data_IF_816181811679
#
_entry.id   IF_816181811679
#
_cell.length_a   1.000
_cell.length_b   1.000
_cell.length_c   1.000
_cell.angle_alpha   90.00
_cell.angle_beta   90.00
_cell.angle_gamma   90.00
#
_symmetry.space_group_name_H-M   'P 1'
#
loop_
_entity.id
_entity.type
_entity.pdbx_description
1 polymer ?
#
# COMPACT_ATOMS: atom_id res chain seq x y z
N UNK A 1 28.40 -14.91 -4.64
CA UNK A 1 27.16 -15.20 -4.26
C UNK A 1 25.76 -14.21 -3.55
N UNK A 2 26.81 -13.77 -2.57
CA UNK A 2 26.06 -12.65 -1.84
C UNK A 2 24.86 -11.68 -2.50
N UNK A 3 25.40 -10.79 -3.88
CA UNK A 3 25.23 -10.03 -4.54
C UNK A 3 23.80 -10.47 -5.54
N UNK A 4 24.21 -11.80 -5.80
CA UNK A 4 22.72 -12.66 -7.05
C UNK A 4 21.78 -13.11 -5.55
N UNK A 5 21.99 -13.22 -4.53
CA UNK A 5 20.65 -13.63 -3.93
C UNK A 5 20.06 -12.08 -3.47
N UNK A 6 20.89 -10.98 -2.99
CA UNK A 6 20.37 -9.53 -2.52
C UNK A 6 19.28 -9.30 -4.14
N UNK A 7 19.93 -9.70 -5.30
CA UNK A 7 19.14 -8.97 -6.55
C UNK A 7 18.05 -9.99 -6.90
N UNK A 8 17.63 -11.04 -6.13
CA UNK A 8 16.68 -12.15 -6.61
C UNK A 8 15.32 -11.76 -5.53
N UNK A 9 15.68 -11.61 -4.18
CA UNK A 9 15.20 -11.12 -3.41
C UNK A 9 14.42 -9.42 -3.73
N UNK A 10 15.11 -8.98 -4.11
CA UNK A 10 14.74 -7.03 -4.63
C UNK A 10 13.44 -7.76 -5.47
N UNK A 11 14.31 -8.46 -7.01
CA UNK A 11 13.46 -8.69 -8.14
C UNK A 11 11.73 -9.18 -7.62
N UNK A 12 11.98 -10.01 -7.01
CA UNK A 12 10.87 -10.80 -6.53
C UNK A 12 9.55 -10.32 -5.58
N UNK A 13 10.43 -8.78 -4.62
CA UNK A 13 9.47 -7.64 -3.85
C UNK A 13 8.73 -6.73 -4.89
N UNK A 14 9.78 -6.45 -5.84
CA UNK A 14 9.47 -5.03 -6.90
C UNK A 14 8.42 -5.66 -7.23
N UNK A 15 8.79 -7.04 -8.23
CA UNK A 15 7.31 -7.75 -9.10
C UNK A 15 6.00 -7.80 -8.50
N UNK A 16 6.15 -8.24 -7.02
CA UNK A 16 5.33 -8.85 -6.34
C UNK A 16 4.13 -7.17 -6.08
N UNK A 17 5.08 -6.45 -5.66
CA UNK A 17 4.22 -5.07 -5.94
C UNK A 17 3.75 -3.90 -7.05
N UNK A 18 4.59 -4.37 -8.24
CA UNK A 18 4.27 -3.76 -9.30
C UNK A 18 2.59 -4.64 -9.71
N UNK A 19 2.57 -6.36 -9.44
CA UNK A 19 1.98 -6.73 -10.35
C UNK A 19 0.47 -6.52 -9.50
N UNK A 20 0.08 -6.63 -8.26
CA UNK A 20 -1.16 -6.66 -7.44
C UNK A 20 -1.64 -5.77 -7.06
N UNK A 21 -2.63 -4.83 -6.56
CA UNK A 21 -3.06 -3.60 -6.34
C UNK A 21 -3.40 -3.91 -4.77
N UNK A 22 -2.77 -3.00 -4.08
CA UNK A 22 -3.29 -2.98 -3.09
C UNK A 22 -4.90 -3.26 -2.34
N UNK A 23 -5.77 -2.84 -3.23
CA UNK A 23 -7.10 -3.40 -2.94
C UNK A 23 -7.66 -5.23 -3.30
N UNK A 24 -6.45 -5.52 -3.99
CA UNK A 24 -6.86 -7.40 -4.35
C UNK A 24 -6.17 -8.02 -3.43
N UNK A 25 -5.01 -6.90 -2.57
CA UNK A 25 -4.73 -8.07 -1.63
C UNK A 25 -5.56 -7.53 -0.26
N UNK A 26 -6.25 -6.86 -0.14
CA UNK A 26 -7.47 -6.50 0.94
C UNK A 26 -8.33 -7.25 1.13
N UNK A 27 -9.19 -7.51 -0.38
CA UNK A 27 -10.21 -8.73 -0.33
C UNK A 27 -9.82 -9.77 -0.12
N UNK A 28 -8.44 -9.96 -0.62
CA UNK A 28 -7.75 -11.91 -0.41
C UNK A 28 -8.41 -11.81 0.96
N UNK A 29 -7.70 -10.60 1.54
CA UNK A 29 -7.29 -10.95 3.19
C UNK A 29 -8.52 -11.15 4.08
N UNK A 30 -9.69 -10.22 3.25
CA UNK A 30 -11.03 -10.22 3.80
C UNK A 30 -11.77 -11.22 3.58
N UNK A 31 -11.68 -12.12 2.56
CA UNK A 31 -12.07 -13.80 2.35
C UNK A 31 -11.45 -14.63 3.60
N UNK A 32 -9.98 -14.22 3.45
CA UNK A 32 -9.01 -15.33 4.17
C UNK A 32 -9.44 -15.57 6.24
N UNK A 33 -10.60 -13.93 6.64
CA UNK A 33 -11.55 -13.86 7.42
C UNK A 33 -10.87 -12.36 8.34
N UNK A 34 -10.44 -11.61 7.46
CA UNK A 34 -10.55 -10.50 7.99
C UNK A 34 -11.59 -9.52 8.49
N UNK A 35 -11.99 -9.20 9.80
CA UNK A 35 -13.18 -7.67 9.92
C UNK A 35 -13.40 -6.84 8.42
N UNK A 36 -14.23 -6.73 8.06
CA UNK A 36 -14.41 -5.43 7.03
C UNK A 36 -13.82 -4.25 7.63
N UNK A 37 -14.03 -3.94 9.21
CA UNK A 37 -13.21 -3.22 9.44
C UNK A 37 -11.60 -2.81 9.55
N UNK A 38 -11.39 -3.50 9.15
CA UNK A 38 -9.61 -3.53 9.55
C UNK A 38 -8.92 -3.68 8.11
N UNK A 39 -9.79 -4.49 7.04
CA UNK A 39 -9.61 -4.49 5.76
C UNK A 39 -9.50 -2.92 5.01
N UNK A 40 -10.92 -2.45 5.87
CA UNK A 40 -11.14 -1.09 5.38
C UNK A 40 -9.98 0.17 5.87
N UNK A 41 -9.73 -0.22 7.11
CA UNK A 41 -8.53 0.61 7.39
C UNK A 41 -7.15 0.14 6.85
N UNK A 42 -6.89 -0.40 6.43
CA UNK A 42 -5.81 -0.95 5.59
C UNK A 42 -5.34 -0.53 4.34
N UNK A 43 -7.10 -0.87 3.24
CA UNK A 43 -6.84 -0.19 1.99
C UNK A 43 -6.95 1.68 2.43
N UNK A 44 -7.84 2.18 3.42
CA UNK A 44 -7.86 3.41 3.63
C UNK A 44 -6.82 3.86 3.59
N UNK A 45 -5.60 3.43 4.41
CA UNK A 45 -3.89 3.72 5.00
C UNK A 45 -3.54 4.15 3.51
N UNK A 46 -3.25 3.16 2.59
CA UNK A 46 -2.69 3.56 1.55
C UNK A 46 -3.08 4.28 0.52
N UNK A 47 -4.61 4.21 0.37
CA UNK A 47 -4.68 5.49 -0.85
C UNK A 47 -4.80 6.55 -0.17
N UNK A 48 -4.70 7.00 1.11
CA UNK A 48 -4.86 8.14 1.78
C UNK A 48 -2.85 8.93 1.75
N UNK A 49 -1.95 7.92 1.18
CA UNK A 49 -0.65 8.35 0.79
C UNK A 49 -0.92 8.94 -0.27
N UNK A 50 -1.71 9.25 -1.34
CA UNK A 50 -1.66 9.43 -2.83
C UNK A 50 -1.93 10.39 -2.51
N UNK A 51 -3.09 10.21 -1.72
CA UNK A 51 -4.30 12.31 -1.59
C UNK A 51 -3.30 12.97 -0.91
N UNK A 52 -2.64 11.97 -0.03
CA UNK A 52 -1.82 13.63 0.81
C UNK A 52 -0.54 13.96 0.23
N UNK A 53 -0.24 13.15 -1.10
CA UNK A 53 1.21 13.59 -1.72
C UNK A 53 0.23 15.01 -3.14
N UNK A 54 -1.34 14.32 -3.30
CA UNK A 54 -1.54 15.50 -4.07
C UNK A 54 -2.28 16.62 -3.37
N UNK A 55 -2.42 16.63 -2.12
CA UNK A 55 -2.75 17.79 -1.19
C UNK A 55 -1.54 18.61 -0.78
N UNK A 56 -0.44 17.80 -0.52
CA UNK A 56 1.13 18.81 -0.18
C UNK A 56 0.98 19.08 -1.85
N UNK A 57 1.08 18.92 -2.82
CA UNK A 57 1.63 19.22 -4.10
C UNK A 57 1.13 20.73 -4.33
N UNK A 58 -0.59 20.89 -4.22
CA UNK A 58 -1.05 21.66 -4.20
C UNK A 58 -0.77 22.85 -2.93
N UNK A 59 -0.60 22.45 -2.08
CA UNK A 59 0.22 23.36 -0.59
C UNK A 59 1.26 24.31 -1.34
N UNK A 60 1.88 23.41 -1.27
CA UNK A 60 3.40 23.86 -2.05
C UNK A 60 3.61 25.07 -3.45
N UNK A 61 2.11 25.00 -4.34
CA UNK A 61 2.12 25.66 -5.80
C UNK A 61 1.69 26.50 -4.50
N UNK A 62 0.61 26.37 -3.92
CA UNK A 62 -0.07 28.01 -3.43
C UNK A 62 0.99 28.78 -2.46
N UNK A 63 1.70 28.07 -2.04
CA UNK A 63 2.88 28.60 -0.90
C UNK A 63 3.96 29.51 -1.93
N UNK A 64 4.38 28.99 -3.10
CA UNK A 64 5.42 29.82 -3.60
C UNK A 64 4.78 30.23 -4.69
N UNK A 65 3.47 30.71 -5.26
CA UNK A 65 2.80 31.72 -5.44
C UNK A 65 2.05 33.21 -4.21
N UNK A 66 2.71 32.39 -3.02
CA UNK A 66 2.71 33.52 -1.68
C UNK A 66 4.11 34.02 -1.38
N UNK A 67 4.82 33.38 -2.76
CA UNK A 67 6.46 34.08 -2.19
C UNK A 67 7.44 33.33 -1.27
N UNK A 68 6.54 32.32 -1.05
CA UNK A 68 7.73 31.37 0.07
C UNK A 68 8.81 30.56 -1.22
N UNK A 69 9.60 30.82 -0.76
CA UNK A 69 11.15 29.93 -1.39
C UNK A 69 11.75 28.92 -0.47
N UNK A 70 11.81 27.95 -1.40
CA UNK A 70 11.78 26.58 -0.86
C UNK A 70 13.43 26.64 -1.06
N UNK A 71 14.25 27.13 -1.66
CA UNK A 71 15.30 27.54 -2.22
C UNK A 71 16.26 28.21 -1.36
N UNK A 72 17.76 27.57 -0.39
CA UNK A 72 18.11 28.33 0.24
C UNK A 72 18.93 27.35 1.12
N UNK A 73 19.63 28.34 2.19
CA UNK A 73 20.35 27.80 3.53
C UNK A 73 19.45 26.59 4.31
N UNK A 74 19.99 25.49 5.03
CA UNK A 74 19.08 25.01 5.61
C UNK A 74 18.45 25.23 6.77
N UNK A 75 18.95 26.15 7.40
CA UNK A 75 18.26 26.90 8.40
C UNK A 75 16.80 27.46 8.24
N UNK A 76 17.37 27.93 6.42
CA UNK A 76 15.73 28.56 5.75
C UNK A 76 14.69 28.00 5.26
N UNK A 77 15.11 26.12 5.10
CA UNK A 77 14.26 25.27 4.16
C UNK A 77 13.41 24.82 5.54
N UNK A 78 14.10 25.05 7.08
CA UNK A 78 13.52 24.28 8.30
C UNK A 78 12.13 25.30 8.48
N UNK A 79 12.28 26.70 8.54
CA UNK A 79 11.10 27.73 8.86
C UNK A 79 10.12 27.31 7.47
N UNK A 80 10.84 27.27 6.51
CA UNK A 80 9.48 26.98 5.24
C UNK A 80 8.76 25.25 5.30
N UNK A 81 8.93 24.85 5.88
CA UNK A 81 8.73 24.07 6.43
C UNK A 81 7.29 23.93 6.94
N UNK A 82 7.41 24.77 8.23
CA UNK A 82 6.17 24.51 9.14
C UNK A 82 5.14 25.60 8.38
N UNK A 83 5.66 26.29 7.04
CA UNK A 83 4.43 26.73 6.40
C UNK A 83 3.51 25.83 5.61
N UNK A 84 4.04 24.49 5.58
CA UNK A 84 3.82 23.17 4.92
C UNK A 84 2.63 22.46 5.44
N UNK A 85 3.68 22.17 6.67
CA UNK A 85 3.53 20.95 7.71
C UNK A 85 2.13 21.55 8.43
N UNK A 86 1.88 23.06 8.85
CA UNK A 86 0.78 23.47 9.67
C UNK A 86 -0.69 22.88 8.98
N UNK A 87 -0.74 23.88 7.58
CA UNK A 87 -1.52 23.86 7.04
C UNK A 87 -2.09 22.29 6.53
N UNK A 88 -1.49 21.33 6.12
CA UNK A 88 -1.49 19.96 5.72
C UNK A 88 -1.94 19.10 7.09
N UNK A 89 -1.38 19.37 8.68
CA UNK A 89 -2.04 18.85 9.97
C UNK A 89 -3.61 19.07 9.78
N UNK A 90 -3.67 20.76 9.73
CA UNK A 90 -5.23 21.40 10.07
C UNK A 90 -6.23 20.44 8.85
N UNK A 91 -5.68 20.22 7.55
CA UNK A 91 -6.45 20.17 6.47
C UNK A 91 -6.57 18.32 6.52
N UNK A 92 -5.55 17.68 7.50
CA UNK A 92 -5.85 16.21 7.25
C UNK A 92 -6.92 15.87 8.77
N UNK A 93 -7.12 16.91 9.37
CA UNK A 93 -7.90 16.74 10.41
C UNK A 93 -9.41 16.99 10.19
N UNK A 94 -9.50 18.23 9.44
CA UNK A 94 -11.02 18.35 8.75
C UNK A 94 -11.31 17.52 7.88
N UNK A 95 -10.80 17.04 7.22
CA UNK A 95 -10.72 15.69 6.22
C UNK A 95 -11.70 14.44 7.05
N UNK A 96 -10.68 14.37 8.17
CA UNK A 96 -11.20 12.65 8.91
C UNK A 96 -12.44 12.99 9.61
N UNK A 97 -12.70 14.80 10.12
CA UNK A 97 -14.21 14.54 10.49
C UNK A 97 -15.10 14.49 9.79
N UNK A 98 -14.83 14.84 8.51
CA UNK A 98 -16.11 14.91 7.36
C UNK A 98 -15.75 13.22 6.90
N UNK A 99 -14.98 12.38 6.75
CA UNK A 99 -14.78 10.66 6.31
C UNK A 99 -15.47 10.38 7.79
N UNK A 100 -15.40 10.79 8.63
CA UNK A 100 -16.31 9.99 9.94
C UNK A 100 -18.14 10.44 9.60
N UNK A 101 -18.34 11.31 9.16
CA UNK A 101 -19.54 11.77 9.20
C UNK A 101 -20.17 11.37 8.35
N UNK A 102 -19.46 11.32 6.73
CA UNK A 102 -19.88 10.27 5.84
C UNK A 102 -19.84 8.83 5.71
N UNK A 103 -18.79 8.19 7.00
CA UNK A 103 -19.11 6.73 7.74
C UNK A 103 -20.38 6.55 8.07
N UNK A 104 -20.88 7.42 8.98
CA UNK A 104 -21.62 7.48 10.02
C UNK A 104 -23.11 7.60 9.46
N UNK A 105 -23.39 8.50 7.94
CA UNK A 105 -24.03 8.30 7.38
C UNK A 105 -24.41 7.41 6.42
N UNK A 106 -23.90 6.71 6.04
CA UNK A 106 -23.37 5.40 5.17
C UNK A 106 -23.72 3.93 6.38
N UNK A 107 -24.01 4.57 7.27
CA UNK A 107 -24.06 3.48 8.54
C UNK A 107 -23.41 2.19 8.43
N UNK A 108 -21.37 2.36 8.32
CA UNK A 108 -20.83 2.16 7.85
C UNK A 108 -20.47 1.18 9.40
N UNK A 109 -20.84 1.60 10.52
CA UNK A 109 -20.59 1.39 11.80
C UNK A 109 -21.43 0.31 12.20
N UNK A 110 -22.57 -0.38 12.01
CA UNK A 110 -23.34 -1.17 11.80
C UNK A 110 -23.16 -2.48 11.87
N UNK A 111 -23.68 -3.50 12.78
CA UNK A 111 -23.56 -4.58 12.77
C UNK A 111 -23.86 -5.93 11.69
N UNK A 112 -24.51 -5.37 11.07
CA UNK A 112 -24.93 -5.73 9.83
C UNK A 112 -24.12 -6.35 8.61
N UNK A 113 -24.86 -7.46 8.08
CA UNK A 113 -23.42 -8.43 6.90
C UNK A 113 -23.36 -7.04 5.94
N UNK A 114 -22.09 -6.70 5.51
CA UNK A 114 -22.18 -6.07 4.68
C UNK A 114 -21.75 -6.83 3.19
N UNK A 115 -22.08 -6.04 2.50
CA UNK A 115 -21.91 -6.76 0.80
C UNK A 115 -20.53 -6.34 -0.26
N UNK A 116 -20.25 -6.71 -1.11
CA UNK A 116 -18.85 -6.28 -1.33
C UNK A 116 -19.44 -5.91 -3.22
N UNK A 117 -19.09 -5.43 -3.34
CA UNK A 117 -18.56 -4.31 -4.77
C UNK A 117 -17.96 -5.11 -5.83
N UNK A 118 -16.97 -5.54 -5.41
CA UNK A 118 -15.55 -6.09 -6.58
C UNK A 118 -15.14 -7.09 -5.47
N UNK A 119 -15.65 -8.21 -6.36
CA UNK A 119 -15.36 -10.09 -6.40
C UNK A 119 -13.79 -10.05 -7.20
N UNK A 120 -12.86 -10.63 -6.19
CA UNK A 120 -12.11 -11.65 -6.71
C UNK A 120 -12.47 -12.26 -7.74
N UNK A 121 -12.35 -11.86 -8.46
CA UNK A 121 -12.43 -13.18 -9.89
C UNK A 121 -11.36 -13.77 -10.04
N UNK A 122 -11.64 -15.51 -9.86
CA UNK A 122 -10.63 -16.35 -9.96
C UNK A 122 -10.50 -16.73 -11.29
N UNK A 123 -9.44 -16.04 -11.68
CA UNK A 123 -9.18 -16.88 -13.53
C UNK A 123 -8.95 -17.48 -13.77
N UNK A 124 -8.65 -19.08 -13.07
CA UNK A 124 -8.54 -20.45 -13.58
C UNK A 124 -7.16 -20.70 -13.40
N UNK A 125 -6.91 -19.98 -14.55
CA UNK A 125 -4.73 -19.58 -14.05
C UNK A 125 -4.38 -19.59 -12.64
N UNK A 126 -4.82 -19.38 -11.63
CA UNK A 126 -4.39 -19.18 -10.62
C UNK A 126 -3.98 -20.70 -10.06
N UNK A 127 -4.23 -21.49 -10.72
CA UNK A 127 -4.23 -23.29 -9.99
C UNK A 127 -3.20 -23.56 -10.61
N UNK A 128 -2.90 -23.58 -11.96
CA UNK A 128 -2.28 -23.67 -12.86
C UNK A 128 -0.63 -22.48 -12.63
N UNK A 129 -0.88 -21.46 -12.12
CA UNK A 129 0.61 -21.08 -12.06
C UNK A 129 1.19 -21.55 -10.70
N UNK A 130 0.12 -21.66 -9.17
CA UNK A 130 0.16 -22.38 -7.98
C UNK A 130 1.29 -23.77 -8.29
N UNK A 131 0.56 -24.42 -8.99
CA UNK A 131 1.28 -25.45 -9.56
C UNK A 131 2.55 -25.71 -10.14
N UNK A 132 2.57 -25.02 -11.16
CA UNK A 132 4.00 -24.92 -11.90
C UNK A 132 5.15 -24.17 -10.86
N UNK A 133 4.92 -22.88 -9.37
CA UNK A 133 5.67 -22.70 -8.55
C UNK A 133 6.08 -23.49 -7.31
N UNK A 134 4.85 -24.84 -7.16
CA UNK A 134 5.08 -25.75 -6.21
C UNK A 134 6.26 -26.72 -6.43
N UNK A 135 6.27 -27.06 -7.76
CA UNK A 135 6.74 -28.06 -8.78
C UNK A 135 8.54 -27.72 -9.33
N UNK A 136 8.70 -26.29 -9.30
CA UNK A 136 9.85 -25.43 -9.26
C UNK A 136 10.42 -25.22 -7.81
N UNK A 137 9.65 -25.31 -6.78
CA UNK A 137 10.21 -25.20 -5.10
C UNK A 137 10.53 -26.93 -5.27
N UNK A 138 10.08 -27.61 -5.44
CA UNK A 138 9.97 -29.13 -4.72
C UNK A 138 11.42 -29.24 -5.76
N UNK A 139 11.65 -29.30 -6.77
CA UNK A 139 12.75 -29.49 -7.72
C UNK A 139 13.88 -28.81 -7.38
N UNK A 140 14.08 -27.50 -6.69
CA UNK A 140 15.29 -26.71 -6.12
C UNK A 140 15.73 -27.52 -5.02
N UNK A 141 14.83 -27.84 -3.69
CA UNK A 141 14.88 -28.58 -2.82
C UNK A 141 15.51 -29.92 -2.64
N UNK A 142 14.85 -30.84 -3.89
CA UNK A 142 15.52 -32.08 -4.26
C UNK A 142 16.89 -32.08 -5.07
N UNK A 143 17.02 -31.10 -5.68
CA UNK A 143 18.55 -30.86 -6.70
C UNK A 143 19.59 -30.34 -5.09
N UNK A 144 19.32 -29.53 -4.36
CA UNK A 144 20.10 -28.84 -2.94
C UNK A 144 20.00 -30.22 -2.45
N UNK A 145 19.13 -31.36 -1.55
CA UNK A 145 19.63 -32.26 -1.41
C UNK A 145 20.43 -33.60 -1.68
N UNK A 146 20.14 -33.38 -2.98
CA UNK A 146 21.01 -34.21 -3.62
C UNK A 146 22.67 -34.29 -4.02
N UNK A 147 22.73 -32.72 -3.94
CA UNK A 147 23.62 -32.42 -4.50
C UNK A 147 24.90 -32.34 -3.15
N UNK A 148 24.27 -32.33 -1.80
CA UNK A 148 24.41 -32.32 -0.41
C UNK A 148 24.57 -33.47 -0.37
N UNK A 149 24.44 -34.71 -0.84
CA UNK A 149 24.57 -36.13 -0.33
C UNK A 149 25.84 -36.30 -1.04
N UNK A 150 26.05 -35.49 -2.24
CA UNK A 150 27.24 -36.24 -3.44
C UNK A 150 28.82 -35.80 -2.83
N UNK A 151 28.34 -34.54 -2.12
CA UNK A 151 29.41 -33.60 -1.41
C UNK A 151 29.62 -34.52 0.18
#
# INVERSE_FOLDING_TARGET
TLGMNTLNISTIVICFFQITDIEDITISLNKLGMSNKTCFIILSTFQTIDYLQMQIKAIITSQKSRGINFNGNLIRRIGTFTSILLPAFITSLINIEQRIMMLDSRNFFSSEKKTYIKQVNHNGHEKLVLTIGTITLVFLILGRVIYGYII
#
